data_IF_595321595404
#
_entry.id   IF_595321595404
#
_cell.length_a   1.000
_cell.length_b   1.000
_cell.length_c   1.000
_cell.angle_alpha   90.00
_cell.angle_beta   90.00
_cell.angle_gamma   90.00
#
_symmetry.space_group_name_H-M   'P 1'
#
loop_
_entity.id
_entity.type
_entity.pdbx_description
1 polymer ?
#
# COMPACT_ATOMS: atom_id res chain seq x y z
N UNK A 1 10.83 -27.70 -7.86
CA UNK A 1 11.11 -27.27 -8.78
C UNK A 1 9.52 -26.30 -9.33
N UNK A 2 9.75 -25.30 -9.28
CA UNK A 2 8.53 -24.71 -9.52
C UNK A 2 7.73 -25.13 -11.13
N UNK A 3 6.45 -25.21 -11.03
CA UNK A 3 5.43 -26.17 -11.99
C UNK A 3 5.59 -24.56 -13.51
N UNK A 4 5.91 -24.87 -13.69
CA UNK A 4 6.38 -23.71 -15.26
C UNK A 4 5.27 -22.77 -15.58
N UNK A 5 5.06 -21.72 -15.64
CA UNK A 5 4.39 -21.03 -16.82
C UNK A 5 5.20 -19.85 -17.11
N UNK A 6 5.88 -19.49 -18.52
CA UNK A 6 6.44 -18.67 -19.10
C UNK A 6 7.18 -17.68 -18.78
N UNK A 7 8.32 -17.55 -18.35
CA UNK A 7 8.88 -16.64 -17.64
C UNK A 7 8.65 -15.33 -17.89
N UNK A 8 8.26 -13.89 -17.30
CA UNK A 8 8.37 -12.81 -17.85
C UNK A 8 8.72 -11.90 -17.33
N UNK A 9 9.64 -11.20 -17.17
CA UNK A 9 10.73 -10.19 -16.75
C UNK A 9 11.88 -9.67 -17.49
N UNK A 10 12.74 -8.58 -17.21
CA UNK A 10 13.73 -8.52 -17.15
C UNK A 10 15.14 -9.46 -17.59
N UNK A 11 15.20 -9.78 -19.09
CA UNK A 11 15.90 -11.28 -19.32
C UNK A 11 17.56 -10.45 -18.84
N UNK A 12 18.11 -11.56 -18.25
CA UNK A 12 19.91 -10.79 -18.38
C UNK A 12 19.79 -10.75 -19.10
N UNK A 13 21.30 -10.14 -19.48
CA UNK A 13 22.14 -9.53 -20.48
C UNK A 13 23.71 -10.66 -19.96
N UNK A 14 23.60 -12.30 -20.85
CA UNK A 14 23.90 -13.11 -20.72
C UNK A 14 24.86 -13.01 -22.35
N UNK A 15 26.32 -12.95 -21.92
CA UNK A 15 27.40 -13.30 -23.77
C UNK A 15 27.28 -14.32 -23.90
N UNK A 16 26.13 -14.51 -25.22
CA UNK A 16 26.08 -16.18 -25.94
C UNK A 16 25.71 -17.54 -25.58
N UNK A 17 25.05 -17.91 -24.34
CA UNK A 17 24.71 -19.14 -23.35
C UNK A 17 23.82 -18.58 -22.15
N UNK A 18 22.43 -18.45 -22.40
CA UNK A 18 21.57 -17.81 -21.32
C UNK A 18 21.04 -19.20 -20.23
N UNK A 19 21.48 -20.61 -20.71
CA UNK A 19 20.64 -21.94 -20.21
C UNK A 19 19.70 -22.56 -20.68
N UNK A 20 19.10 -23.31 -20.61
CA UNK A 20 17.50 -23.43 -21.01
C UNK A 20 16.59 -22.93 -20.72
N UNK A 21 16.51 -21.79 -20.48
CA UNK A 21 15.31 -21.37 -20.19
C UNK A 21 15.67 -19.52 -20.42
N UNK A 22 16.48 -19.26 -21.70
CA UNK A 22 16.90 -18.14 -21.89
C UNK A 22 17.10 -17.04 -20.54
N UNK A 23 18.50 -17.88 -19.27
CA UNK A 23 18.34 -16.90 -18.17
C UNK A 23 17.30 -16.56 -17.31
N UNK A 24 16.08 -17.05 -17.78
CA UNK A 24 15.06 -16.89 -16.65
C UNK A 24 14.51 -17.66 -15.53
N UNK A 25 13.95 -17.61 -14.78
CA UNK A 25 14.18 -18.69 -13.51
C UNK A 25 11.82 -18.63 -13.77
N UNK A 26 11.41 -19.61 -14.09
CA UNK A 26 9.99 -19.34 -13.52
C UNK A 26 9.49 -19.57 -11.87
N UNK A 27 9.13 -18.63 -11.32
CA UNK A 27 8.61 -18.53 -10.23
C UNK A 27 6.96 -18.05 -9.91
N UNK A 28 6.78 -18.80 -8.91
CA UNK A 28 5.77 -18.52 -7.94
C UNK A 28 5.57 -17.74 -6.68
N UNK A 29 4.30 -17.38 -6.29
CA UNK A 29 4.29 -16.42 -5.36
C UNK A 29 5.35 -17.02 -3.89
N UNK A 30 4.96 -18.03 -3.47
CA UNK A 30 5.83 -18.55 -2.41
C UNK A 30 7.23 -19.02 -2.66
N UNK A 31 7.75 -19.20 -3.75
CA UNK A 31 9.35 -19.75 -4.26
C UNK A 31 10.09 -18.95 -3.46
N UNK A 32 11.10 -20.70 -3.64
CA UNK A 32 12.25 -19.53 -3.17
C UNK A 32 13.61 -19.87 -4.59
N UNK A 33 14.39 -18.54 -4.83
CA UNK A 33 15.46 -18.87 -5.92
C UNK A 33 16.23 -19.42 -5.13
N UNK A 34 17.26 -20.45 -5.16
CA UNK A 34 18.92 -20.57 -4.64
C UNK A 34 19.71 -21.55 -6.07
N UNK A 35 20.79 -20.27 -6.10
CA UNK A 35 21.75 -20.27 -6.56
C UNK A 35 23.19 -21.18 -6.29
N UNK A 36 23.83 -22.28 -7.02
CA UNK A 36 24.79 -22.71 -6.19
C UNK A 36 25.89 -22.53 -7.10
N UNK A 37 26.98 -22.64 -6.84
CA UNK A 37 28.35 -22.78 -8.03
C UNK A 37 29.19 -23.25 -6.79
N UNK A 38 29.74 -24.10 -7.74
CA UNK A 38 31.24 -25.44 -7.50
C UNK A 38 32.19 -24.34 -8.52
N UNK A 39 33.38 -23.84 -7.60
CA UNK A 39 34.16 -23.18 -8.11
C UNK A 39 35.86 -24.08 -8.05
N UNK A 40 35.69 -25.39 -7.28
CA UNK A 40 36.24 -26.27 -7.00
C UNK A 40 36.20 -27.31 -6.80
N UNK A 41 37.22 -28.46 -6.40
CA UNK A 41 36.57 -29.78 -6.02
C UNK A 41 35.95 -30.07 -4.83
N UNK A 42 34.85 -30.06 -4.48
CA UNK A 42 34.00 -29.46 -3.25
C UNK A 42 33.93 -28.48 -2.14
N UNK A 43 34.18 -27.55 -3.17
CA UNK A 43 33.26 -26.02 -2.70
C UNK A 43 32.20 -25.20 -3.81
N UNK A 44 31.43 -25.19 -2.81
CA UNK A 44 30.30 -24.67 -3.14
C UNK A 44 29.94 -23.27 -2.27
N UNK A 45 29.49 -21.98 -3.26
CA UNK A 45 28.81 -20.96 -2.93
C UNK A 45 27.63 -21.04 -3.11
N UNK A 46 26.26 -20.90 -2.07
CA UNK A 46 25.16 -20.84 -2.18
C UNK A 46 24.50 -19.14 -2.22
N UNK A 47 23.91 -19.11 -2.86
CA UNK A 47 22.92 -17.98 -2.54
C UNK A 47 21.50 -17.89 -2.89
N UNK A 48 20.53 -17.70 -1.37
CA UNK A 48 19.69 -17.87 -1.75
C UNK A 48 18.40 -16.50 -1.52
N UNK A 49 17.31 -16.62 -1.98
CA UNK A 49 16.22 -15.68 -1.84
C UNK A 49 15.01 -16.35 -2.17
N UNK A 50 13.83 -15.47 -1.09
CA UNK A 50 12.73 -16.03 -1.21
C UNK A 50 12.12 -14.81 -1.89
N UNK A 51 10.76 -15.38 -2.48
CA UNK A 51 9.73 -14.29 -2.95
C UNK A 51 8.64 -14.58 -2.08
N UNK A 52 8.44 -13.27 -1.68
CA UNK A 52 7.45 -12.18 -1.01
C UNK A 52 6.69 -11.54 -1.46
N UNK A 53 5.44 -11.74 -0.99
CA UNK A 53 4.39 -10.37 -1.29
C UNK A 53 4.01 -9.79 -0.37
N UNK A 54 3.58 -8.60 -0.19
CA UNK A 54 3.24 -7.29 0.79
C UNK A 54 1.79 -7.15 0.73
N UNK A 55 0.81 -7.84 1.09
CA UNK A 55 -0.33 -7.24 1.49
C UNK A 55 -0.42 -5.84 1.87
N UNK A 56 -0.63 -5.11 0.70
CA UNK A 56 -0.61 -3.04 1.21
C UNK A 56 -1.61 -2.90 2.78
N UNK A 57 -0.69 -2.26 3.25
CA UNK A 57 -2.07 -1.42 4.28
C UNK A 57 -2.24 -0.02 4.23
N UNK A 58 -3.42 0.18 4.55
CA UNK A 58 -4.45 1.51 4.23
C UNK A 58 -4.54 2.11 5.97
N UNK A 59 -4.27 3.86 6.07
CA UNK A 59 -4.71 4.09 7.63
C UNK A 59 -4.65 5.61 7.72
N UNK A 60 -5.22 6.19 7.99
CA UNK A 60 -5.58 7.45 8.87
C UNK A 60 -3.77 8.10 10.21
N UNK A 61 -3.03 8.99 9.52
CA UNK A 61 -2.30 8.85 10.75
C UNK A 61 -2.75 9.63 11.78
N UNK A 62 -4.42 10.37 11.73
CA UNK A 62 -4.50 10.60 13.39
C UNK A 62 -6.21 10.33 13.45
N UNK A 63 -6.94 9.92 14.79
CA UNK A 63 -8.12 9.32 14.83
C UNK A 63 -8.84 10.21 14.41
N UNK A 64 -8.91 11.41 14.76
CA UNK A 64 -9.70 12.76 14.20
C UNK A 64 -9.51 13.91 13.17
N UNK A 65 -10.12 14.45 12.66
CA UNK A 65 -9.60 15.81 11.96
C UNK A 65 -10.58 16.54 11.58
N UNK A 66 -10.54 17.91 12.19
CA UNK A 66 -10.92 19.13 12.07
C UNK A 66 -12.07 19.17 11.21
N UNK A 67 -12.66 19.86 10.72
CA UNK A 67 -13.22 20.26 9.83
C UNK A 67 -13.11 21.56 9.29
N UNK A 68 -12.62 21.27 7.50
CA UNK A 68 -11.76 22.66 7.18
C UNK A 68 -10.29 22.14 7.54
N UNK A 69 -10.23 20.86 7.88
CA UNK A 69 -8.91 21.04 8.19
C UNK A 69 -7.92 20.15 7.58
N UNK A 70 -6.70 19.31 7.60
CA UNK A 70 -5.98 18.28 6.67
C UNK A 70 -5.73 17.31 7.48
N UNK A 71 -6.36 16.14 6.99
CA UNK A 71 -6.39 14.84 6.57
C UNK A 71 -5.05 14.06 6.14
N UNK A 72 -4.14 13.02 6.60
CA UNK A 72 -3.12 12.73 5.97
C UNK A 72 -3.11 10.77 6.08
N UNK A 73 -3.52 10.65 4.99
CA UNK A 73 -3.82 9.08 4.42
C UNK A 73 -2.38 7.96 4.04
N UNK A 74 -2.26 7.36 4.84
CA UNK A 74 -1.15 6.40 4.52
C UNK A 74 -1.36 5.03 4.22
N UNK A 75 -0.55 4.44 3.26
CA UNK A 75 -0.92 3.44 2.88
C UNK A 75 1.17 2.86 2.74
N UNK A 76 1.01 1.25 3.36
CA UNK A 76 2.26 0.63 3.05
C UNK A 76 2.53 -0.39 2.47
N UNK A 77 2.93 -0.86 1.56
CA UNK A 77 3.00 -1.54 0.37
C UNK A 77 4.32 -1.56 -0.31
N UNK A 78 5.47 -2.01 -0.03
CA UNK A 78 6.93 -2.14 -0.60
C UNK A 78 6.46 -2.75 -2.52
N UNK A 79 5.67 -3.14 -2.49
CA UNK A 79 5.76 -4.00 -3.84
C UNK A 79 5.28 -2.97 -4.75
N UNK A 80 4.82 -1.77 -4.54
CA UNK A 80 4.23 -0.38 -5.06
C UNK A 80 5.41 0.52 -5.11
N UNK A 81 6.63 0.36 -4.58
CA UNK A 81 7.61 1.27 -4.67
C UNK A 81 8.91 0.38 -6.26
N UNK A 82 8.10 0.76 -7.46
CA UNK A 82 8.64 0.14 -8.22
C UNK A 82 10.02 0.16 -8.91
N UNK A 83 10.65 1.46 -8.44
CA UNK A 83 11.66 1.73 -8.66
C UNK A 83 12.91 2.64 -7.57
N UNK A 84 13.99 1.62 -6.76
CA UNK A 84 14.56 1.58 -5.54
C UNK A 84 15.23 2.98 -5.67
N UNK A 85 15.55 3.59 -6.72
CA UNK A 85 16.02 4.85 -6.95
C UNK A 85 15.21 6.08 -7.17
N UNK A 86 13.90 6.23 -7.04
CA UNK A 86 13.17 7.02 -7.30
C UNK A 86 12.00 7.26 -6.49
N UNK A 87 11.27 8.28 -6.18
CA UNK A 87 9.60 8.24 -5.52
C UNK A 87 9.00 8.10 -6.49
N UNK A 88 8.14 6.84 -5.99
CA UNK A 88 7.31 6.54 -6.89
C UNK A 88 5.23 6.74 -6.29
N UNK A 89 4.78 7.65 -7.08
CA UNK A 89 3.18 7.88 -7.05
C UNK A 89 2.30 7.44 -7.62
N UNK A 90 0.90 6.92 -7.28
CA UNK A 90 -0.11 6.50 -7.68
C UNK A 90 -1.48 7.27 -7.13
N UNK A 91 -2.49 6.93 -7.61
CA UNK A 91 -3.85 7.96 -6.99
C UNK A 91 -4.48 6.58 -6.28
N UNK A 92 -5.59 7.10 -5.08
CA UNK A 92 -6.04 6.32 -4.57
C UNK A 92 -7.38 7.35 -4.11
N UNK A 93 -8.50 6.33 -4.22
CA UNK A 93 -9.91 7.18 -3.67
C UNK A 93 -10.17 7.41 -2.29
N UNK A 94 -10.90 8.40 -2.02
CA UNK A 94 -11.55 8.97 -0.94
C UNK A 94 -12.87 9.43 -1.22
N UNK A 95 -13.86 9.33 -0.53
CA UNK A 95 -14.97 9.53 -0.18
C UNK A 95 -15.60 10.11 0.76
N UNK A 96 -16.92 10.93 1.40
CA UNK A 96 -17.66 10.79 2.76
C UNK A 96 -19.24 10.39 2.64
N UNK A 97 -19.72 10.18 3.68
CA UNK A 97 -21.30 9.62 3.76
C UNK A 97 -21.81 10.88 2.90
N UNK A 98 -21.38 11.86 2.69
CA UNK A 98 -22.37 13.73 2.26
C UNK A 98 -21.93 13.51 1.12
N UNK A 99 -20.85 12.82 0.72
CA UNK A 99 -19.84 12.97 -1.50
C UNK A 99 -19.69 11.50 -1.52
N UNK A 100 -20.23 10.83 -1.82
CA UNK A 100 -19.84 9.89 -2.16
C UNK A 100 -19.82 8.91 -3.70
N UNK A 101 -19.73 10.59 -4.13
CA UNK A 101 -18.28 10.34 -5.30
C UNK A 101 -16.98 11.19 -5.36
N UNK A 102 -16.66 11.58 -4.10
CA UNK A 102 -15.82 11.79 -3.71
C UNK A 102 -14.21 12.43 -4.40
N UNK A 103 -13.25 12.18 -4.60
CA UNK A 103 -11.86 12.80 -5.17
C UNK A 103 -11.14 10.98 -4.85
N UNK A 104 -10.37 11.64 -6.01
CA UNK A 104 -8.72 10.95 -6.31
C UNK A 104 -7.89 11.65 -5.66
N UNK A 105 -6.60 11.03 -4.36
CA UNK A 105 -5.62 11.75 -4.29
C UNK A 105 -4.45 11.09 -4.73
N UNK A 106 -3.54 12.06 -4.59
CA UNK A 106 -1.75 11.09 -5.16
C UNK A 106 -1.18 10.74 -4.02
N UNK A 107 -1.03 9.95 -4.01
CA UNK A 107 0.03 9.02 -2.78
C UNK A 107 1.53 9.14 -2.99
N UNK A 108 2.30 9.96 -3.13
CA UNK A 108 3.47 9.60 -2.80
C UNK A 108 4.41 9.48 -1.54
N UNK A 109 5.49 8.40 -2.41
CA UNK A 109 6.43 7.80 -1.57
C UNK A 109 7.21 8.25 -0.75
N UNK A 110 7.22 8.44 0.82
CA UNK A 110 7.89 9.29 1.60
C UNK A 110 9.68 9.50 1.40
N UNK A 111 10.36 7.76 1.12
CA UNK A 111 11.23 8.21 0.57
C UNK A 111 11.68 6.95 -0.51
N UNK A 112 13.09 7.00 -1.15
CA UNK A 112 12.89 6.16 -2.48
C UNK A 112 12.96 4.73 -2.17
N UNK A 113 12.18 3.81 -2.59
CA UNK A 113 12.03 2.52 -1.75
C UNK A 113 11.71 2.04 -0.23
N UNK A 114 11.15 3.08 0.10
CA UNK A 114 10.53 2.76 1.07
C UNK A 114 9.14 2.11 1.04
N UNK A 115 8.11 2.02 0.38
CA UNK A 115 7.30 1.23 0.41
C UNK A 115 6.40 1.87 0.98
N UNK A 116 6.45 3.08 1.57
CA UNK A 116 5.43 4.22 2.55
C UNK A 116 5.30 5.17 1.62
N UNK A 117 3.62 5.21 1.66
CA UNK A 117 3.26 6.19 0.62
C UNK A 117 2.35 7.19 1.35
N UNK A 118 2.12 8.30 1.09
CA UNK A 118 1.36 9.50 2.10
C UNK A 118 0.61 10.21 0.68
N UNK A 119 -0.78 10.54 0.78
CA UNK A 119 -1.65 11.47 0.60
C UNK A 119 -2.24 12.74 1.51
N UNK A 120 -2.01 14.09 1.24
CA UNK A 120 -3.04 14.96 2.36
C UNK A 120 -4.55 15.02 1.47
N UNK A 121 -5.15 14.85 2.29
CA UNK A 121 -6.83 15.48 2.16
C UNK A 121 -6.63 16.68 3.13
N UNK A 122 -7.68 17.54 2.03
CA UNK A 122 -8.33 19.10 2.49
C UNK A 122 -9.61 18.82 3.22
N UNK A 123 -10.28 18.72 3.94
CA UNK A 123 -11.63 18.47 3.92
C UNK A 123 -12.42 19.72 4.06
N UNK A 124 -13.21 19.60 3.46
CA UNK A 124 -14.44 21.36 3.49
C UNK A 124 -15.32 21.34 3.60
N UNK A 125 -16.77 21.88 3.95
CA UNK A 125 -17.97 21.83 4.10
C UNK A 125 -18.83 23.11 3.08
N UNK A 126 -18.14 23.55 2.40
CA UNK A 126 -18.68 24.84 2.12
C UNK A 126 -18.76 24.35 0.05
N UNK A 127 -17.93 23.86 -0.09
CA UNK A 127 -17.20 23.63 -1.79
C UNK A 127 -16.89 21.79 -1.90
N UNK A 128 -17.62 21.37 -3.08
CA UNK A 128 -17.68 20.39 -3.74
C UNK A 128 -16.01 19.64 -3.77
N UNK A 129 -15.96 18.34 -4.00
CA UNK A 129 -14.48 17.75 -4.19
C UNK A 129 -13.80 18.22 -5.10
N UNK A 130 -12.80 18.27 -5.13
CA UNK A 130 -11.88 18.76 -6.68
C UNK A 130 -10.13 18.46 -5.83
N UNK A 131 -9.65 17.41 -6.85
CA UNK A 131 -8.07 17.34 -6.19
C UNK A 131 -7.93 16.50 -5.01
N UNK A 132 -7.42 17.12 -4.31
CA UNK A 132 -7.12 16.74 -2.63
C UNK A 132 -8.28 17.63 -1.94
N UNK A 133 -9.17 18.09 -2.35
CA UNK A 133 -10.01 18.49 -1.70
C UNK A 133 -11.43 17.74 -1.68
N UNK A 134 -11.84 17.31 -0.01
CA UNK A 134 -13.08 16.06 -0.17
C UNK A 134 -14.07 17.33 0.54
N UNK A 135 -15.66 17.12 0.28
CA UNK A 135 -16.56 17.91 0.35
C UNK A 135 -17.01 17.12 1.71
N UNK A 136 -16.82 17.28 2.87
CA UNK A 136 -17.88 16.83 4.36
C UNK A 136 -18.77 17.56 4.99
N UNK A 137 -19.49 17.19 5.60
CA UNK A 137 -20.58 17.21 6.96
C UNK A 137 -19.99 16.67 8.29
N UNK A 138 -20.43 17.89 9.32
CA UNK A 138 -20.39 17.49 10.55
C UNK A 138 -21.05 15.90 10.57
N UNK A 139 -20.21 15.38 11.27
CA UNK A 139 -20.81 13.64 11.58
C UNK A 139 -20.20 12.51 10.61
N UNK A 140 -19.78 13.44 9.50
CA UNK A 140 -19.25 12.13 8.18
C UNK A 140 -18.29 11.12 8.26
N UNK A 141 -18.82 10.03 8.02
CA UNK A 141 -17.70 9.03 8.08
C UNK A 141 -16.70 9.03 6.51
N UNK A 142 -15.47 9.27 6.38
CA UNK A 142 -14.84 9.28 5.80
C UNK A 142 -13.70 8.00 5.53
N UNK A 143 -13.66 7.56 4.51
CA UNK A 143 -13.47 6.24 3.43
C UNK A 143 -12.23 6.67 2.43
N UNK A 144 -11.18 5.55 2.77
CA UNK A 144 -9.89 5.78 1.85
C UNK A 144 -10.03 4.21 1.42
N UNK A 145 -9.62 4.62 0.25
CA UNK A 145 -10.02 3.20 -0.37
C UNK A 145 -8.68 2.74 -1.52
N UNK A 146 -8.06 1.87 -0.94
CA UNK A 146 -6.45 1.19 -1.75
C UNK A 146 -6.69 -0.23 -2.58
N UNK A 147 -6.67 -0.22 -4.13
CA UNK A 147 -6.56 -1.57 -4.46
C UNK A 147 -5.09 -1.85 -5.06
N UNK A 148 -4.76 -2.46 -3.89
CA UNK A 148 -3.21 -3.40 -4.20
C UNK A 148 -3.57 -4.42 -5.62
N UNK A 149 -2.70 -4.27 -6.65
CA UNK A 149 -2.45 -4.88 -7.92
C UNK A 149 -0.98 -5.07 -7.90
N UNK A 150 -0.52 -5.59 -6.91
CA UNK A 150 0.85 -6.25 -6.60
C UNK A 150 0.60 -7.76 -6.26
N UNK A 151 -0.79 -8.15 -5.61
CA UNK A 151 -0.71 -9.62 -5.32
C UNK A 151 -0.44 -10.74 -5.99
N UNK A 152 0.15 -11.72 -5.81
CA UNK A 152 -0.12 -12.86 -6.88
C UNK A 152 -1.16 -13.72 -7.50
N UNK A 153 -1.36 -14.43 -8.23
CA UNK A 153 -2.64 -15.27 -8.13
C UNK A 153 -1.67 -16.59 -7.09
N UNK A 154 -3.25 -17.03 -6.27
CA UNK A 154 -4.75 -16.73 -6.58
C UNK A 154 -5.53 -15.12 -6.30
N UNK A 155 -4.51 -14.67 -5.54
CA UNK A 155 -5.36 -13.23 -5.50
C UNK A 155 -5.90 -12.80 -6.67
N UNK A 156 -6.94 -11.97 -6.49
CA UNK A 156 -7.48 -11.04 -7.55
C UNK A 156 -6.40 -10.14 -7.74
N UNK A 157 -5.92 -9.82 -9.17
CA UNK A 157 -5.28 -8.89 -9.21
C UNK A 157 -5.37 -7.22 -9.20
N UNK A 158 -6.74 -7.19 -8.56
CA UNK A 158 -7.23 -6.29 -7.69
C UNK A 158 -7.70 -6.40 -6.49
N UNK A 159 -7.05 -6.34 -5.32
CA UNK A 159 -7.56 -6.78 -4.04
C UNK A 159 -8.33 -5.24 -3.44
N UNK A 160 -8.79 -4.89 -3.20
CA UNK A 160 -9.58 -3.83 -2.33
C UNK A 160 -9.06 -3.93 -0.94
N UNK A 161 -8.72 -2.79 -0.50
CA UNK A 161 -8.35 -2.46 0.95
C UNK A 161 -9.35 -1.54 1.37
N UNK A 162 -10.17 -1.48 2.20
CA UNK A 162 -10.88 -0.13 2.90
C UNK A 162 -10.31 0.16 4.14
N UNK A 163 -10.55 1.42 4.37
CA UNK A 163 -10.64 1.47 5.80
C UNK A 163 -11.38 3.08 5.87
N UNK A 164 -12.13 3.02 7.03
CA UNK A 164 -13.25 4.44 7.37
C UNK A 164 -12.39 4.77 8.60
N UNK A 165 -12.94 6.13 8.56
CA UNK A 165 -12.82 7.20 10.20
C UNK A 165 -13.81 7.88 9.80
N UNK A 166 -14.46 8.05 11.29
CA UNK A 166 -15.41 9.01 11.85
C UNK A 166 -14.74 10.60 11.83
N UNK A 167 -15.22 11.21 10.93
CA UNK A 167 -14.89 12.84 10.98
C UNK A 167 -15.76 13.77 12.13
N UNK A 168 -15.13 14.05 12.61
CA UNK A 168 -15.85 14.87 13.77
C UNK A 168 -15.30 16.13 14.46
N UNK A 169 -16.84 16.98 13.78
CA UNK A 169 -16.70 18.87 13.84
C UNK A 169 -16.36 19.08 15.19
N UNK A 170 -15.38 19.80 16.47
CA UNK A 170 -15.54 20.36 16.83
C UNK A 170 -15.94 22.20 16.89
N UNK A 171 -17.03 22.48 17.34
CA UNK A 171 -17.79 23.33 17.78
C UNK A 171 -16.82 23.90 19.32
N UNK A 172 -16.26 24.75 19.22
CA UNK A 172 -15.72 25.92 20.61
C UNK A 172 -16.86 25.32 21.84
N UNK A 173 -16.53 24.37 22.69
CA UNK A 173 -16.63 24.50 24.08
C UNK A 173 -15.59 23.57 24.96
N UNK A 174 -15.47 24.53 25.84
CA UNK A 174 -14.00 24.07 26.83
C UNK A 174 -15.06 22.39 27.64
N UNK A 175 -13.93 21.47 27.63
CA UNK A 175 -13.81 20.64 28.79
C UNK A 175 -14.96 19.80 28.47
N UNK A 176 -14.04 18.49 28.46
CA UNK A 176 -13.62 17.03 29.27
C UNK A 176 -13.43 15.55 28.36
N UNK A 177 -12.15 15.18 28.47
CA UNK A 177 -11.88 13.87 27.95
C UNK A 177 -13.06 12.66 28.09
N UNK A 178 -13.37 12.28 27.23
CA UNK A 178 -13.90 10.47 27.41
C UNK A 178 -12.75 10.02 26.85
N UNK A 179 -12.35 9.02 26.89
CA UNK A 179 -11.39 8.01 26.57
C UNK A 179 -12.01 6.74 27.54
N UNK A 180 -13.04 5.75 26.87
CA UNK A 180 -13.68 4.82 28.00
C UNK A 180 -12.48 3.26 27.28
N UNK A 181 -12.27 3.17 28.41
CA UNK A 181 -11.19 2.06 28.86
C UNK A 181 -12.32 0.68 28.83
N UNK A 182 -12.55 -0.43 27.96
CA UNK A 182 -13.50 -1.34 27.24
C UNK A 182 -13.06 -2.42 28.60
N UNK A 183 -12.58 -2.63 29.34
CA UNK A 183 -12.24 -3.96 29.89
C UNK A 183 -12.36 -3.37 31.25
N UNK A 184 -13.47 -3.90 31.82
CA UNK A 184 -12.90 -4.27 33.32
C UNK A 184 -14.93 -4.48 33.96
N UNK A 185 -14.89 -5.95 33.63
CA UNK A 185 -15.66 -6.69 34.09
C UNK A 185 -15.55 -8.23 34.16
N UNK A 186 -15.99 -9.14 35.73
CA UNK A 186 -15.15 -10.26 35.85
C UNK A 186 -14.14 -10.29 37.23
N UNK A 187 -15.06 -10.24 38.53
CA UNK A 187 -15.95 -10.85 39.12
C UNK A 187 -16.67 -10.04 40.20
#
# INVERSE_FOLDING_TARGET
>A
MGNGENPSGIMSTCNSICGPTDGMIPSTGNDGISVSFEYSRDQTVTGSALIRWHMGEIQWLQSNYPSNGQGILQIIDPDMSLNPGTISKFDTSVWSDSDSGGTKITMTETSAGSGIFQGTVNFVTQYPSSGNRLHVSDGDTVTGEYIDRTLPSPYSSTASITITFNHYSWHNSTSTRKSSCQQCKND
#
